data_IF_605690862187
#
_entry.id   IF_605690862187
#
_cell.length_a   1.000
_cell.length_b   1.000
_cell.length_c   1.000
_cell.angle_alpha   90.00
_cell.angle_beta   90.00
_cell.angle_gamma   90.00
#
_symmetry.space_group_name_H-M   'P 1'
#
loop_
_entity.id
_entity.type
_entity.pdbx_description
1 polymer ?
#
# COMPACT_ATOMS: atom_id res chain seq x y z
N UNK A 1 -14.91 1.04 1.97
CA UNK A 1 -14.63 1.94 1.13
C UNK A 1 -15.34 2.47 0.64
N UNK A 2 -15.18 3.75 -0.24
CA UNK A 2 -16.33 3.78 -1.17
C UNK A 2 -15.88 4.19 -2.64
N UNK A 3 -14.59 4.64 -2.89
CA UNK A 3 -13.78 5.27 -3.99
C UNK A 3 -12.42 3.72 -4.19
N UNK A 4 -12.90 3.36 -4.58
CA UNK A 4 -12.25 1.86 -5.24
C UNK A 4 -11.59 1.80 -7.32
N UNK A 5 -11.83 2.54 -7.65
CA UNK A 5 -11.78 2.65 -9.24
C UNK A 5 -10.58 3.88 -9.51
N UNK A 6 -10.71 4.54 -9.24
CA UNK A 6 -10.21 6.00 -9.59
C UNK A 6 -8.96 5.86 -9.65
N UNK A 7 -7.87 5.44 -7.88
CA UNK A 7 -6.90 5.24 -7.53
C UNK A 7 -6.71 3.99 -8.58
N UNK A 8 -7.28 3.04 -9.00
CA UNK A 8 -6.81 1.82 -9.61
C UNK A 8 -5.99 2.10 -10.92
N UNK A 9 -7.27 2.94 -11.66
CA UNK A 9 -7.04 3.52 -12.91
C UNK A 9 -6.15 4.43 -13.31
N UNK A 10 -5.63 5.26 -12.35
CA UNK A 10 -4.09 6.17 -12.39
C UNK A 10 -2.88 5.41 -12.60
N UNK A 11 -3.53 4.31 -11.44
CA UNK A 11 -1.93 2.62 -11.21
C UNK A 11 -1.63 2.26 -12.48
N UNK A 12 -2.62 2.15 -13.38
CA UNK A 12 -2.75 1.15 -14.49
C UNK A 12 -1.63 2.32 -15.37
N UNK A 13 -2.18 3.27 -15.38
CA UNK A 13 -1.06 4.49 -16.21
C UNK A 13 0.40 4.76 -15.98
N UNK A 14 0.42 4.38 -15.00
CA UNK A 14 1.95 4.32 -14.67
C UNK A 14 2.90 3.24 -15.20
N UNK A 15 3.96 3.94 -15.84
CA UNK A 15 5.06 3.00 -16.90
C UNK A 15 5.52 1.99 -15.98
N UNK A 16 6.02 0.70 -16.32
CA UNK A 16 6.65 -0.45 -15.31
C UNK A 16 5.90 -0.40 -13.78
N UNK A 17 4.75 -0.65 -13.82
CA UNK A 17 3.79 -0.48 -12.55
C UNK A 17 2.83 -1.54 -13.24
N UNK A 18 2.37 -3.30 -12.15
CA UNK A 18 1.76 -4.16 -12.89
C UNK A 18 0.85 -4.22 -11.14
N UNK A 19 -0.31 -3.56 -11.27
CA UNK A 19 -1.26 -4.25 -10.37
C UNK A 19 -1.18 -5.61 -10.04
N UNK A 20 -1.24 -5.87 -8.80
CA UNK A 20 -1.50 -6.75 -7.99
C UNK A 20 -2.74 -7.19 -7.68
N UNK A 21 -3.67 -7.93 -7.76
CA UNK A 21 -4.91 -8.05 -7.00
C UNK A 21 -4.81 -8.76 -5.49
N UNK A 22 -5.67 -7.89 -4.38
CA UNK A 22 -5.45 -8.32 -3.28
C UNK A 22 -6.88 -9.21 -2.97
N UNK A 23 -6.79 -10.11 -2.74
CA UNK A 23 -7.82 -11.05 -2.07
C UNK A 23 -7.96 -10.31 -0.47
N UNK A 24 -9.59 -9.76 -1.22
CA UNK A 24 -10.34 -9.29 0.55
C UNK A 24 -9.56 -7.71 0.80
N UNK A 25 -8.79 -6.97 -0.31
CA UNK A 25 -8.76 -5.55 -0.27
C UNK A 25 -9.54 -4.99 -0.14
N UNK A 26 -10.99 -4.99 0.49
CA UNK A 26 -11.94 -4.37 1.18
C UNK A 26 -12.07 -4.78 2.63
N UNK A 27 -11.08 -5.47 3.63
CA UNK A 27 -10.90 -6.08 4.52
C UNK A 27 -10.29 -4.50 5.42
N UNK A 28 -10.60 -4.24 6.47
CA UNK A 28 -9.94 -2.78 7.02
C UNK A 28 -8.39 -3.46 7.75
N UNK A 29 -7.25 -2.76 7.88
CA UNK A 29 -6.35 -2.79 8.29
C UNK A 29 -5.84 -3.19 9.57
N UNK A 30 -6.76 -2.52 10.32
CA UNK A 30 -7.05 -2.53 11.95
C UNK A 30 -6.95 -1.24 12.41
N UNK A 31 -6.43 -0.20 11.82
CA UNK A 31 -6.02 1.11 12.36
C UNK A 31 -7.19 1.79 12.91
N UNK A 32 -8.48 2.05 11.75
CA UNK A 32 -9.40 2.78 12.54
C UNK A 32 -9.42 3.81 13.12
N UNK A 33 -8.44 4.78 13.14
CA UNK A 33 -8.13 5.80 14.18
C UNK A 33 -7.50 5.36 15.39
N UNK A 34 -8.26 5.47 16.27
CA UNK A 34 -7.40 4.86 17.73
C UNK A 34 -7.73 3.36 17.87
N UNK A 35 -8.69 2.71 17.31
CA UNK A 35 -9.46 1.29 17.16
C UNK A 35 -8.11 0.06 17.64
N UNK A 36 -6.54 0.34 16.77
CA UNK A 36 -5.39 -0.13 17.04
C UNK A 36 -4.98 -0.03 18.35
N UNK A 37 -5.35 0.73 19.11
CA UNK A 37 -4.60 1.23 20.39
C UNK A 37 -5.78 0.58 21.41
N UNK A 38 -7.25 0.79 20.61
CA UNK A 38 -8.46 0.77 22.16
C UNK A 38 -8.62 -1.11 22.16
N UNK A 39 -8.40 -1.41 21.20
CA UNK A 39 -8.83 -2.97 20.63
C UNK A 39 -7.95 -3.85 19.44
N UNK A 40 -6.88 -3.54 20.09
CA UNK A 40 -5.43 -4.16 20.16
C UNK A 40 -5.38 -5.45 19.62
N UNK A 41 -5.75 -6.48 20.23
CA UNK A 41 -5.75 -7.66 19.77
C UNK A 41 -6.77 -7.72 18.53
N UNK A 42 -7.78 -7.38 18.48
CA UNK A 42 -8.76 -7.62 16.85
C UNK A 42 -7.99 -6.78 15.64
N UNK A 43 -7.34 -5.70 16.02
CA UNK A 43 -6.86 -4.56 15.28
C UNK A 43 -5.41 -5.83 14.45
N UNK A 44 -4.62 -6.42 15.36
CA UNK A 44 -3.85 -7.35 15.08
C UNK A 44 -3.87 -8.58 14.51
N UNK A 45 -5.26 -8.97 14.68
CA UNK A 45 -5.75 -10.54 13.69
C UNK A 45 -6.17 -9.71 12.20
N UNK A 46 -6.50 -8.32 12.27
CA UNK A 46 -6.96 -8.22 11.18
C UNK A 46 -6.03 -7.74 9.95
N UNK A 47 -4.76 -6.88 10.86
CA UNK A 47 -3.54 -6.54 10.34
C UNK A 47 -2.97 -8.14 9.58
N UNK A 48 -2.83 -8.95 10.72
CA UNK A 48 -1.50 -10.57 10.49
C UNK A 48 -2.73 -11.51 9.38
N UNK A 49 -4.22 -11.18 9.29
CA UNK A 49 -4.75 -11.86 7.84
C UNK A 49 -4.75 -10.65 7.06
N UNK A 50 -4.67 -9.51 6.69
CA UNK A 50 -3.86 -8.90 5.84
C UNK A 50 -3.21 -8.91 4.96
N UNK A 51 -1.64 -9.14 6.08
CA UNK A 51 -0.38 -9.48 5.75
C UNK A 51 -0.19 -10.59 5.07
N UNK A 52 -0.74 -11.85 5.53
CA UNK A 52 -0.84 -13.22 4.71
C UNK A 52 -1.34 -12.98 3.17
N UNK A 53 -2.54 -12.49 3.26
CA UNK A 53 -3.04 -11.84 1.55
C UNK A 53 -2.09 -10.98 0.67
N UNK A 54 -1.31 -10.21 1.34
CA UNK A 54 -0.36 -9.64 0.73
C UNK A 54 0.50 -10.19 0.07
N UNK A 55 1.16 -11.31 1.10
CA UNK A 55 2.43 -12.20 1.36
C UNK A 55 2.08 -13.23 -0.27
N UNK A 56 0.90 -13.43 -0.43
CA UNK A 56 0.33 -14.13 -1.36
C UNK A 56 0.16 -13.81 -2.75
N UNK A 57 0.64 -11.83 -3.07
CA UNK A 57 0.30 -11.39 -4.47
C UNK A 57 1.77 -11.46 -4.79
N UNK A 58 2.78 -12.10 -4.27
CA UNK A 58 4.34 -11.72 -4.61
C UNK A 58 4.64 -9.44 -4.93
N UNK A 59 3.83 -9.06 -4.56
CA UNK A 59 3.66 -7.47 -4.57
C UNK A 59 5.17 -6.97 -3.46
N UNK A 60 5.83 -6.03 -4.33
CA UNK A 60 7.13 -5.50 -3.77
C UNK A 60 6.55 -4.21 -3.03
N UNK A 61 5.61 -3.64 -3.40
CA UNK A 61 4.77 -1.97 -3.11
C UNK A 61 3.41 -2.41 -2.53
N UNK A 62 3.17 -1.79 -1.27
CA UNK A 62 1.80 -1.56 -0.82
C UNK A 62 1.71 -0.33 -0.94
N UNK A 63 0.18 0.07 -1.70
CA UNK A 63 -0.25 1.65 -2.42
C UNK A 63 -1.18 1.56 -1.26
N UNK A 64 -1.20 2.80 -0.61
CA UNK A 64 -2.52 3.34 0.21
C UNK A 64 -2.93 5.04 0.18
N UNK A 65 -4.17 4.99 0.47
CA UNK A 65 -4.23 6.65 0.42
C UNK A 65 -4.77 7.18 1.50
N UNK A 66 -4.47 6.17 2.82
CA UNK A 66 -4.93 7.02 4.25
C UNK A 66 -3.53 6.66 5.20
N UNK A 67 -3.56 7.78 5.89
CA UNK A 67 -2.22 7.68 6.90
C UNK A 67 -2.14 6.61 7.72
N UNK A 68 -3.59 6.25 8.42
CA UNK A 68 -3.38 5.35 9.08
C UNK A 68 -3.36 4.17 8.61
N UNK A 69 -3.72 4.01 7.81
CA UNK A 69 -3.63 2.34 6.88
C UNK A 69 -2.10 2.45 7.13
N UNK A 70 -1.30 3.43 5.99
CA UNK A 70 0.31 3.58 5.88
C UNK A 70 0.88 3.34 7.05
N UNK A 71 0.48 3.89 8.08
CA UNK A 71 1.28 3.44 9.66
C UNK A 71 1.34 1.84 10.04
N UNK A 72 -0.13 1.57 9.95
CA UNK A 72 -0.94 -0.18 10.32
C UNK A 72 -0.03 -1.09 9.40
N UNK A 73 -0.03 -1.00 7.85
CA UNK A 73 0.75 -1.30 7.08
C UNK A 73 2.42 -1.30 7.16
N UNK A 74 3.22 -0.57 7.49
CA UNK A 74 4.22 -0.33 7.64
C UNK A 74 4.35 -0.99 9.36
N UNK A 75 3.75 -1.17 10.23
CA UNK A 75 3.82 -2.08 11.55
C UNK A 75 3.81 -3.61 11.10
N UNK A 76 2.49 -3.98 10.14
CA UNK A 76 2.80 -5.49 9.75
C UNK A 76 4.05 -5.63 8.98
N UNK A 77 3.89 -4.98 8.04
CA UNK A 77 5.36 -5.53 7.26
C UNK A 77 6.74 -5.89 8.31
N UNK A 78 6.87 -5.27 9.12
CA UNK A 78 8.40 -5.45 10.46
C UNK A 78 7.42 -6.91 10.87
N UNK A 79 6.01 -6.45 11.88
CA UNK A 79 5.59 -7.75 12.60
C UNK A 79 5.36 -8.98 11.21
N UNK A 80 5.45 -9.19 9.97
CA UNK A 80 5.63 -10.33 9.46
C UNK A 80 7.19 -10.82 9.06
N UNK A 81 8.01 -10.00 9.35
CA UNK A 81 9.32 -10.16 8.91
C UNK A 81 9.52 -9.50 7.33
N UNK A 82 8.90 -9.02 6.81
CA UNK A 82 8.59 -8.38 5.73
C UNK A 82 9.56 -7.76 4.90
N UNK A 83 9.62 -6.50 5.89
CA UNK A 83 10.81 -5.05 6.02
C UNK A 83 11.75 -5.34 4.82
N UNK A 84 12.33 -6.13 4.62
CA UNK A 84 13.41 -6.69 3.12
C UNK A 84 12.74 -7.05 1.81
N UNK A 85 11.51 -7.11 1.52
CA UNK A 85 10.86 -7.68 0.27
C UNK A 85 9.66 -6.70 0.10
N UNK A 86 9.23 -6.10 1.41
CA UNK A 86 8.08 -5.03 0.81
C UNK A 86 7.86 -3.59 1.58
N UNK A 87 7.44 -2.67 0.72
CA UNK A 87 7.54 -1.13 1.51
C UNK A 87 5.82 -0.97 1.33
N UNK A 88 5.12 -0.12 2.28
CA UNK A 88 4.18 0.59 1.80
C UNK A 88 4.30 2.02 1.76
N UNK A 89 3.85 2.49 0.93
CA UNK A 89 3.97 4.01 0.45
C UNK A 89 1.91 4.52 0.27
N UNK A 90 2.39 5.84 0.69
CA UNK A 90 1.40 6.12 0.19
C UNK A 90 0.88 7.02 -1.27
N UNK A 91 -0.40 6.80 -1.83
CA UNK A 91 -0.23 7.16 -3.01
C UNK A 91 0.12 8.21 -3.88
N UNK A 92 0.16 9.43 -3.45
CA UNK A 92 0.63 10.48 -3.64
C UNK A 92 2.25 10.30 -3.97
N UNK A 93 3.02 10.08 -2.98
CA UNK A 93 4.36 10.21 -2.67
C UNK A 93 5.04 8.95 -4.37
N UNK A 94 4.24 7.52 -4.22
CA UNK A 94 4.12 7.04 -5.40
C UNK A 94 3.94 7.59 -6.35
N UNK A 95 2.95 8.68 -7.02
CA UNK A 95 2.87 9.55 -7.78
C UNK A 95 3.76 10.96 -8.26
N UNK A 96 4.07 10.90 -7.26
CA UNK A 96 5.60 12.17 -7.14
C UNK A 96 6.90 11.62 -8.07
N UNK A 97 7.20 10.20 -7.28
CA UNK A 97 8.65 9.72 -7.40
C UNK A 97 7.76 9.19 -8.78
N UNK A 98 7.20 8.78 -9.41
CA UNK A 98 7.34 7.71 -10.79
C UNK A 98 6.82 9.14 -11.67
N UNK A 99 6.05 10.65 -11.37
CA UNK A 99 5.68 11.73 -12.36
C UNK A 99 6.89 12.52 -12.48
N UNK A 100 7.68 12.78 -11.48
CA UNK A 100 9.02 13.94 -11.63
C UNK A 100 9.94 12.86 -12.18
N UNK A 101 10.27 11.91 -12.14
CA UNK A 101 10.95 11.28 -12.92
C UNK A 101 10.82 11.06 -14.61
N UNK A 102 9.74 11.19 -14.84
CA UNK A 102 9.10 10.66 -16.13
C UNK A 102 9.41 12.28 -16.98
N UNK A 103 9.71 13.64 -16.16
CA UNK A 103 9.87 14.77 -16.41
C UNK A 103 11.24 15.44 -16.42
N UNK A 104 12.51 14.26 -15.66
CA UNK A 104 13.47 14.80 -15.65
C UNK A 104 14.36 13.71 -16.70
N UNK A 105 13.25 12.42 -17.10
CA UNK A 105 13.95 11.45 -18.36
C UNK A 105 13.73 12.10 -19.35
N UNK A 106 12.90 12.55 -19.71
CA UNK A 106 12.38 13.68 -20.69
C UNK A 106 13.47 14.59 -21.09
N UNK A 107 13.46 15.31 -19.85
CA UNK A 107 14.41 17.00 -20.24
C UNK A 107 16.38 16.67 -19.97
N UNK A 108 16.26 15.54 -20.59
CA UNK A 108 18.43 15.02 -20.64
C UNK A 108 18.02 14.83 -21.58
N UNK A 109 19.07 16.14 -22.28
CA UNK A 109 19.47 16.01 -24.14
C UNK A 109 19.76 15.30 -24.36
N UNK A 110 19.42 14.28 -25.81
CA UNK A 110 19.92 13.48 -26.40
C UNK A 110 21.82 14.41 -26.84
#
# INVERSE_FOLDING_TARGET
MRVKGEPRQIMQQLPGVQLCELQGAEICCGSAGIYNLTQTEMSTTLLDHKMGQIEATGAKIIVTSNPGCLLQMKWGIERAGMQNRVEAVHLVDLLVDRVVIEDKQQAAPS
#
